data_IF_598052599842
#
_entry.id   IF_598052599842
#
_cell.length_a   1.000
_cell.length_b   1.000
_cell.length_c   1.000
_cell.angle_alpha   90.00
_cell.angle_beta   90.00
_cell.angle_gamma   90.00
#
_symmetry.space_group_name_H-M   'P 1'
#
loop_
_entity.id
_entity.type
_entity.pdbx_description
1 polymer ?
#
# COMPACT_ATOMS: atom_id res chain seq x y z
N UNK A 1 -6.51 -21.72 -6.12
CA UNK A 1 -8.11 -20.44 -5.42
C UNK A 1 -8.84 -20.75 -3.70
N UNK A 2 -7.89 -21.53 -2.67
CA UNK A 2 -8.68 -21.80 -1.84
C UNK A 2 -7.95 -21.36 -0.82
N UNK A 3 -6.95 -20.22 -1.12
CA UNK A 3 -6.31 -19.54 0.75
C UNK A 3 -7.25 -18.82 0.91
N UNK A 4 -8.15 -17.66 0.30
CA UNK A 4 -8.84 -16.69 0.69
C UNK A 4 -9.92 -17.37 1.35
N UNK A 5 -10.87 -18.32 0.81
CA UNK A 5 -11.88 -18.85 1.97
C UNK A 5 -11.29 -19.87 3.40
N UNK A 6 -10.18 -20.06 2.96
CA UNK A 6 -9.71 -21.10 4.39
C UNK A 6 -8.96 -20.10 5.28
N UNK A 7 -8.11 -18.37 5.13
CA UNK A 7 -7.35 -18.12 5.90
C UNK A 7 -7.94 -16.88 6.19
N UNK A 8 -9.07 -15.93 5.50
CA UNK A 8 -8.80 -14.84 5.19
C UNK A 8 -8.44 -14.17 4.85
N UNK A 9 -8.64 -12.66 4.36
CA UNK A 9 -7.41 -11.72 3.66
C UNK A 9 -6.12 -11.63 4.10
N UNK A 10 -6.46 -11.63 5.38
CA UNK A 10 -4.95 -11.51 6.58
C UNK A 10 -3.67 -12.03 6.15
N UNK A 11 -4.31 -13.66 6.17
CA UNK A 11 -3.61 -14.60 5.28
C UNK A 11 -3.12 -14.75 4.52
N UNK A 12 -3.46 -14.10 3.42
CA UNK A 12 -2.92 -14.07 2.20
C UNK A 12 -1.80 -12.77 2.33
N UNK A 13 -2.27 -11.80 2.94
CA UNK A 13 -1.26 -10.66 2.50
C UNK A 13 -0.30 -10.78 3.49
N UNK A 14 -0.06 -11.98 4.76
CA UNK A 14 1.08 -12.30 5.45
C UNK A 14 1.96 -12.64 4.55
N UNK A 15 1.78 -14.09 3.83
CA UNK A 15 2.15 -14.36 2.60
C UNK A 15 3.10 -13.72 1.85
N UNK A 16 1.83 -12.77 1.33
CA UNK A 16 2.63 -12.27 0.58
C UNK A 16 3.84 -11.18 0.82
N UNK A 17 3.71 -10.51 2.10
CA UNK A 17 4.49 -9.93 2.68
C UNK A 17 5.70 -10.78 3.14
N UNK A 18 5.98 -12.05 3.12
CA UNK A 18 6.72 -12.99 3.45
C UNK A 18 7.33 -13.24 2.06
N UNK A 19 6.80 -13.39 1.34
CA UNK A 19 7.46 -14.26 0.26
C UNK A 19 7.83 -12.60 -0.79
N UNK A 20 7.44 -11.54 -0.35
CA UNK A 20 7.81 -10.66 -1.01
C UNK A 20 9.22 -9.64 -0.82
N UNK A 21 10.29 -9.82 -1.61
CA UNK A 21 11.67 -9.02 -1.10
C UNK A 21 11.14 -7.71 -1.10
N UNK A 22 12.57 -7.09 0.05
CA UNK A 22 12.63 -5.44 0.02
C UNK A 22 11.77 -4.58 -0.68
N UNK A 23 12.40 -5.07 -1.45
CA UNK A 23 12.38 -3.86 -3.15
C UNK A 23 10.80 -3.89 -3.64
N UNK A 24 10.50 -4.83 -3.28
CA UNK A 24 9.07 -4.57 -3.92
C UNK A 24 8.10 -4.13 -3.04
N UNK A 25 8.11 -4.19 -2.03
CA UNK A 25 7.30 -3.83 -0.66
C UNK A 25 6.75 -2.38 -1.01
N UNK A 26 7.93 -1.65 -1.07
CA UNK A 26 8.00 -0.34 -1.94
C UNK A 26 7.28 -0.10 -2.82
N UNK A 27 7.48 -0.71 -3.84
CA UNK A 27 6.44 -0.93 -4.96
C UNK A 27 5.26 -1.09 -5.23
N UNK A 28 4.96 -2.31 -4.18
CA UNK A 28 3.59 -2.80 -3.99
C UNK A 28 2.56 -1.90 -2.85
N UNK A 29 3.28 -0.91 -2.47
CA UNK A 29 2.67 0.63 -1.68
C UNK A 29 2.66 1.34 -2.58
N UNK A 30 3.55 1.67 -3.97
CA UNK A 30 3.16 3.00 -4.55
C UNK A 30 1.87 2.27 -5.25
N UNK A 31 1.75 1.66 -5.73
CA UNK A 31 0.52 0.91 -6.25
C UNK A 31 -0.63 1.17 -5.65
N UNK A 32 -0.66 0.64 -4.64
CA UNK A 32 -1.70 0.43 -3.63
C UNK A 32 -1.94 2.26 -3.25
N UNK A 33 -1.02 3.28 -3.35
CA UNK A 33 -1.21 4.55 -2.92
C UNK A 33 -1.62 5.20 -4.63
N UNK A 34 -1.28 4.41 -5.43
CA UNK A 34 -1.85 4.91 -6.68
C UNK A 34 -2.97 4.83 -6.84
N UNK A 35 -3.67 3.89 -6.54
CA UNK A 35 -5.20 2.86 -6.59
C UNK A 35 -6.49 4.00 -5.71
N UNK A 36 -5.71 4.31 -4.36
CA UNK A 36 -6.23 5.27 -3.17
C UNK A 36 -6.28 6.68 -3.92
N UNK A 37 -5.07 7.40 -4.20
CA UNK A 37 -5.33 8.64 -4.94
C UNK A 37 -5.50 8.95 -5.75
N UNK A 38 -6.23 8.21 -7.10
CA UNK A 38 -7.01 8.38 -7.75
C UNK A 38 -7.91 9.81 -8.22
N UNK A 39 -8.54 10.30 -7.54
CA UNK A 39 -8.81 11.54 -7.90
C UNK A 39 -7.87 12.84 -7.30
N UNK A 40 -6.47 12.54 -6.94
CA UNK A 40 -5.61 13.52 -6.80
C UNK A 40 -5.93 14.21 -5.22
N UNK A 41 -6.51 13.93 -4.26
CA UNK A 41 -6.83 14.29 -2.98
C UNK A 41 -6.42 13.03 -2.18
N UNK A 42 -6.30 13.90 -0.54
CA UNK A 42 -6.23 12.48 0.31
C UNK A 42 -7.48 12.94 1.24
N UNK A 43 -8.59 11.67 1.33
CA UNK A 43 -9.36 11.71 2.66
C UNK A 43 -8.75 11.07 3.72
N UNK A 44 -8.98 11.70 4.97
CA UNK A 44 -8.18 11.75 5.98
C UNK A 44 -8.44 9.80 6.63
N UNK A 45 -10.05 9.08 5.60
CA UNK A 45 -10.33 7.94 5.93
C UNK A 45 -9.25 7.09 4.92
N UNK A 46 -8.60 7.97 3.68
CA UNK A 46 -7.99 7.34 2.82
C UNK A 46 -6.37 7.10 3.01
N UNK A 47 -6.01 8.08 3.96
CA UNK A 47 -4.99 8.36 5.13
C UNK A 47 -4.77 7.12 6.01
N UNK A 48 -5.82 7.07 6.65
CA UNK A 48 -5.88 6.00 7.64
C UNK A 48 -5.70 4.76 6.89
N UNK A 49 -6.14 4.06 5.73
CA UNK A 49 -6.16 3.00 4.71
C UNK A 49 -4.74 2.66 4.40
N UNK A 50 -3.99 4.02 3.62
CA UNK A 50 -2.37 3.92 3.48
C UNK A 50 -1.36 3.59 4.41
N UNK A 51 -1.77 4.28 5.78
CA UNK A 51 -1.08 3.91 6.81
C UNK A 51 -0.81 2.58 7.33
N UNK A 52 -2.63 1.80 7.02
CA UNK A 52 -2.75 0.38 8.08
C UNK A 52 -1.94 -0.64 6.97
N UNK A 53 -2.01 -0.19 5.43
CA UNK A 53 -1.22 -0.80 4.22
C UNK A 53 0.49 -0.23 4.62
N UNK A 54 0.75 0.75 4.53
CA UNK A 54 2.20 0.84 5.22
C UNK A 54 2.44 0.06 6.00
N UNK A 55 1.71 -0.08 7.32
CA UNK A 55 2.80 -1.02 8.70
C UNK A 55 2.32 -2.42 8.31
N UNK A 56 1.01 -2.28 6.91
CA UNK A 56 1.12 -4.32 6.57
C UNK A 56 2.08 -4.21 5.81
N UNK A 57 2.51 -3.81 5.09
CA UNK A 57 4.05 -4.09 3.80
C UNK A 57 5.31 -3.90 4.60
N UNK A 58 5.40 -3.16 6.11
CA UNK A 58 6.39 -3.28 6.54
C UNK A 58 7.30 -2.02 6.06
N UNK A 59 6.83 -0.62 5.23
CA UNK A 59 7.67 0.03 4.31
C UNK A 59 7.69 1.40 5.23
N UNK A 60 8.95 1.68 5.99
CA UNK A 60 9.68 2.95 6.18
C UNK A 60 8.89 4.21 6.01
N UNK A 61 8.87 4.94 6.86
CA UNK A 61 7.87 6.22 7.03
C UNK A 61 8.38 6.75 6.10
N UNK A 62 9.88 7.17 5.80
CA UNK A 62 10.20 8.66 5.04
C UNK A 62 9.95 7.91 3.76
N UNK A 63 10.21 6.31 3.59
CA UNK A 63 9.68 5.85 1.96
C UNK A 63 8.26 6.46 1.92
N UNK A 64 7.51 5.98 2.81
CA UNK A 64 6.03 5.97 2.05
C UNK A 64 5.60 7.16 1.87
N UNK A 65 6.24 8.35 3.14
CA UNK A 65 6.09 9.58 2.34
C UNK A 65 6.40 10.55 0.87
N UNK A 66 7.88 9.53 0.58
CA UNK A 66 7.95 10.13 -0.66
C UNK A 66 7.29 9.36 -1.70
N UNK A 67 6.34 8.38 -1.78
CA UNK A 67 5.90 7.53 -2.34
C UNK A 67 4.44 8.17 -2.62
N UNK A 68 3.91 8.94 -1.61
CA UNK A 68 2.87 9.54 -1.42
C UNK A 68 2.87 10.75 -2.53
N UNK A 69 3.46 11.63 -1.85
CA UNK A 69 4.11 12.79 -2.57
C UNK A 69 4.58 12.65 -4.12
N UNK A 70 5.04 12.03 -4.44
CA UNK A 70 5.38 11.11 -6.17
C UNK A 70 4.02 11.15 -6.59
N UNK A 71 3.09 10.37 -6.08
CA UNK A 71 1.61 9.59 -6.65
C UNK A 71 0.97 11.04 -6.19
N UNK A 72 1.18 12.06 -5.43
CA UNK A 72 -0.22 13.38 -5.63
C UNK A 72 0.17 14.37 -6.81
N UNK A 73 1.90 14.14 -7.21
CA UNK A 73 1.90 15.39 -8.24
C UNK A 73 1.67 14.39 -9.22
N UNK A 74 1.98 13.34 -9.60
CA UNK A 74 0.90 11.98 -11.11
C UNK A 74 -0.55 12.30 -11.23
N UNK A 75 -1.35 12.26 -10.22
CA UNK A 75 -2.79 12.24 -10.05
C UNK A 75 -3.66 13.56 -10.30
N UNK A 76 -2.56 14.35 -10.15
CA UNK A 76 -2.89 16.16 -10.29
C UNK A 76 -2.92 16.06 -11.81
N UNK A 77 -2.12 15.60 -12.76
CA UNK A 77 -1.66 16.10 -14.24
C UNK A 77 -2.52 15.21 -14.79
#
# INVERSE_FOLDING_TARGET
INIIKKKGMDALVAMAKESMPEDMKATAFAVATDLALADGEIADEEKNLLTKVQQSLGVPEDEAVKIIEVMLIKNKG
#
